data_IF_373998461656
#
_entry.id   IF_373998461656
#
_cell.length_a   1.000
_cell.length_b   1.000
_cell.length_c   1.000
_cell.angle_alpha   90.00
_cell.angle_beta   90.00
_cell.angle_gamma   90.00
#
_symmetry.space_group_name_H-M   'P 1'
#
loop_
_entity.id
_entity.type
_entity.pdbx_description
1 polymer ?
#
# COMPACT_ATOMS: atom_id res chain seq x y z
N UNK A 1 4.18 14.47 -1.44
CA UNK A 1 3.93 12.96 -0.76
C UNK A 1 2.77 12.38 -1.19
N UNK A 2 1.83 12.42 -0.84
CA UNK A 2 0.56 11.55 -1.22
C UNK A 2 0.08 11.24 -2.36
N UNK A 3 0.86 11.32 -3.65
CA UNK A 3 0.79 11.02 -4.98
C UNK A 3 1.65 10.15 -5.14
N UNK A 4 2.79 9.44 -4.28
CA UNK A 4 3.86 9.00 -4.00
C UNK A 4 3.73 7.65 -3.35
N UNK A 5 2.91 7.74 -2.09
CA UNK A 5 1.70 6.62 -1.72
C UNK A 5 0.85 6.17 -2.02
N UNK A 6 0.67 6.83 -3.42
CA UNK A 6 -0.57 6.66 -4.27
C UNK A 6 -0.14 5.19 -5.41
N UNK A 7 0.63 5.63 -5.83
CA UNK A 7 1.90 4.93 -6.72
C UNK A 7 2.15 3.48 -6.07
N UNK A 8 2.52 3.99 -4.84
CA UNK A 8 3.32 2.39 -4.54
C UNK A 8 2.18 1.86 -3.65
N UNK A 9 0.95 1.80 -3.05
CA UNK A 9 -0.20 1.51 -2.93
C UNK A 9 -0.84 0.62 -4.33
N UNK A 10 -0.97 1.24 -5.53
CA UNK A 10 -1.20 0.29 -6.54
C UNK A 10 0.28 -0.53 -7.09
N UNK A 11 1.03 -0.16 -7.23
CA UNK A 11 2.28 -0.80 -7.17
C UNK A 11 2.42 -2.07 -6.26
N UNK A 12 2.40 -1.93 -5.25
CA UNK A 12 1.79 -3.14 -4.26
C UNK A 12 0.55 -3.90 -4.70
N UNK A 13 -0.07 -3.44 -5.07
CA UNK A 13 -1.46 -4.58 -5.60
C UNK A 13 -1.33 -5.39 -6.19
N UNK A 14 -0.09 -4.34 -7.59
CA UNK A 14 -0.16 -5.50 -9.00
C UNK A 14 0.88 -5.82 -7.87
N UNK A 15 1.82 -6.26 -7.22
CA UNK A 15 2.83 -7.25 -6.79
C UNK A 15 2.18 -8.16 -6.09
N UNK A 16 1.13 -7.79 -5.43
CA UNK A 16 0.12 -8.74 -4.58
C UNK A 16 -0.86 -9.74 -5.55
N UNK A 17 -0.87 -9.33 -6.44
CA UNK A 17 -2.15 -9.90 -7.23
C UNK A 17 -1.12 -10.93 -8.15
N UNK A 18 0.09 -10.56 -9.00
CA UNK A 18 1.09 -11.42 -9.48
C UNK A 18 1.42 -12.04 -8.56
N UNK A 19 1.85 -12.51 -7.28
CA UNK A 19 2.02 -13.65 -6.24
C UNK A 19 0.57 -14.66 -6.33
N UNK A 20 -0.46 -13.88 -6.09
CA UNK A 20 -1.23 -14.54 -5.99
C UNK A 20 -1.73 -15.77 -7.24
N UNK A 21 -1.54 -15.25 -8.35
CA UNK A 21 -1.42 -15.99 -9.70
C UNK A 21 -0.60 -16.53 -9.92
N UNK A 22 0.49 -16.40 -9.98
CA UNK A 22 1.86 -17.82 -9.07
C UNK A 22 1.59 -18.77 -8.17
N UNK A 23 0.74 -18.69 -7.40
CA UNK A 23 0.17 -19.46 -6.98
C UNK A 23 -0.30 -20.11 -6.98
N UNK A 24 -1.92 -19.62 -7.77
CA UNK A 24 -3.01 -20.80 -8.43
C UNK A 24 -2.19 -21.49 -9.60
N UNK A 25 -1.36 -20.80 -10.55
CA UNK A 25 -1.15 -21.57 -11.51
C UNK A 25 0.63 -22.41 -11.21
N UNK A 26 0.65 -22.53 -9.91
CA UNK A 26 1.83 -23.52 -9.83
C UNK A 26 3.40 -22.98 -10.69
N UNK A 27 3.46 -21.57 -10.38
CA UNK A 27 4.31 -20.98 -11.42
C UNK A 27 6.20 -21.57 -11.37
N UNK A 28 6.75 -21.81 -11.89
CA UNK A 28 7.84 -22.46 -11.74
C UNK A 28 8.94 -20.88 -10.92
N UNK A 29 9.49 -21.63 -9.62
CA UNK A 29 10.15 -20.53 -9.37
C UNK A 29 8.45 -19.62 -8.37
N UNK A 30 7.79 -20.31 -7.78
CA UNK A 30 6.96 -20.18 -6.74
C UNK A 30 7.70 -18.71 -5.27
N UNK A 31 8.55 -19.51 -5.10
CA UNK A 31 9.14 -18.89 -3.89
C UNK A 31 9.61 -17.62 -3.90
N UNK A 32 10.47 -17.38 -5.23
CA UNK A 32 11.05 -16.09 -5.77
C UNK A 32 9.67 -15.05 -6.03
N UNK A 33 8.34 -15.97 -6.52
CA UNK A 33 7.27 -14.81 -6.59
C UNK A 33 6.39 -14.26 -5.51
N UNK A 34 6.27 -15.48 -4.65
CA UNK A 34 5.63 -15.09 -3.21
C UNK A 34 6.39 -14.11 -2.33
N UNK A 35 8.38 -13.74 -2.18
CA UNK A 35 8.84 -12.76 -1.71
C UNK A 35 8.53 -10.93 -2.63
N UNK A 36 8.42 -11.64 -3.74
CA UNK A 36 8.28 -10.22 -4.58
C UNK A 36 6.26 -10.00 -4.13
N UNK A 37 5.33 -10.60 -4.00
CA UNK A 37 3.81 -10.79 -2.96
C UNK A 37 4.08 -10.03 -2.08
N UNK A 38 5.48 -10.44 -1.04
CA UNK A 38 5.54 -9.89 0.31
C UNK A 38 5.59 -8.17 0.06
N UNK A 39 6.43 -8.50 -0.88
CA UNK A 39 7.18 -6.91 -0.62
C UNK A 39 5.90 -5.74 -1.22
N UNK A 40 5.30 -6.50 -1.90
CA UNK A 40 3.93 -5.75 -2.48
C UNK A 40 2.67 -5.58 -1.40
N UNK A 41 2.90 -6.16 -0.31
CA UNK A 41 2.20 -6.22 0.88
C UNK A 41 2.31 -5.03 1.95
N UNK A 42 4.29 -4.75 1.65
CA UNK A 42 4.95 -3.75 2.64
C UNK A 42 4.18 -2.60 2.28
N UNK A 43 4.24 -2.46 0.79
CA UNK A 43 4.22 -1.45 0.10
C UNK A 43 2.54 -0.60 0.24
N UNK A 44 1.85 -1.39 0.09
CA UNK A 44 0.36 -1.62 0.67
C UNK A 44 0.25 -0.85 1.96
N UNK A 45 0.30 -1.61 2.73
CA UNK A 45 0.54 -1.64 4.12
C UNK A 45 1.13 0.00 4.71
N UNK A 46 2.26 0.26 4.25
CA UNK A 46 3.02 1.39 4.59
C UNK A 46 2.51 2.91 3.75
N UNK A 47 1.56 2.14 2.66
CA UNK A 47 0.97 3.56 1.98
C UNK A 47 -0.17 3.81 2.20
N UNK A 48 -0.88 3.00 2.90
CA UNK A 48 -2.10 3.09 3.81
C UNK A 48 -2.00 3.91 4.61
N UNK A 49 -1.10 3.45 5.74
CA UNK A 49 -0.66 4.19 6.81
C UNK A 49 0.16 5.58 7.07
N UNK A 50 0.32 5.73 5.62
CA UNK A 50 0.68 7.69 5.09
C UNK A 50 -0.77 8.22 4.65
N UNK A 51 -1.62 7.41 4.18
CA UNK A 51 -3.15 7.81 3.78
C UNK A 51 -3.76 8.10 5.34
N UNK A 52 -3.58 7.06 5.95
CA UNK A 52 -4.97 7.41 7.09
C UNK A 52 -4.25 8.32 8.04
N UNK A 53 -2.92 8.17 8.20
CA UNK A 53 -2.07 9.47 8.89
C UNK A 53 -2.44 10.84 8.81
N UNK A 54 -2.19 11.25 7.21
CA UNK A 54 -2.39 12.02 6.35
C UNK A 54 -3.81 12.38 6.51
N UNK A 55 -4.86 11.87 6.68
CA UNK A 55 -6.17 12.23 7.02
C UNK A 55 -6.57 12.56 8.23
N UNK A 56 -6.05 11.77 9.42
CA UNK A 56 -6.22 12.02 10.45
C UNK A 56 -5.30 13.49 11.03
N UNK A 57 -4.77 13.54 10.27
CA UNK A 57 -4.01 14.96 10.96
C UNK A 57 -4.70 16.26 10.18
N UNK A 58 -5.28 16.02 8.89
CA UNK A 58 -6.32 16.67 8.19
C UNK A 58 -7.72 17.14 9.31
N UNK A 59 -8.01 15.57 9.45
CA UNK A 59 -9.23 16.25 10.30
C UNK A 59 -8.94 17.00 11.93
N UNK A 60 -7.43 16.62 12.50
CA UNK A 60 -7.31 16.86 13.60
C UNK A 60 -7.30 18.03 13.76
N UNK A 61 -6.88 19.13 12.34
CA UNK A 61 -6.65 20.33 11.73
C UNK A 61 -7.71 21.20 11.68
N UNK A 62 -8.30 20.75 11.23
CA UNK A 62 -10.02 21.02 11.17
C UNK A 62 -10.49 21.85 12.49
N UNK A 63 -10.98 21.18 13.66
CA UNK A 63 -11.13 22.29 14.56
C UNK A 63 -10.74 23.63 15.33
N UNK A 64 -9.17 23.58 15.01
CA UNK A 64 -8.38 24.81 15.46
C UNK A 64 -9.05 25.79 14.46
N UNK A 65 -8.97 25.73 13.25
CA UNK A 65 -9.21 26.90 12.21
C UNK A 65 -10.73 27.36 12.43
N UNK A 66 -11.43 26.85 13.15
CA UNK A 66 -12.78 27.48 14.21
C UNK A 66 -12.94 28.08 15.15
N UNK A 67 -12.04 28.55 15.78
CA UNK A 67 -11.62 28.56 17.40
C UNK A 67 -10.52 30.36 17.19
N UNK A 68 -9.86 31.00 15.43
CA UNK A 68 -9.51 31.28 15.30
C UNK A 68 -9.84 32.89 14.74
#
# INVERSE_FOLDING_TARGET
MKRIALFAFILGVVLATLAYFAEIYEWMGLQEYLTVGFTGYVLIISSAAYYMSSLLYEWGMEPAMWEA
#
